data_IF_578029993937
#
_entry.id   IF_578029993937
#
_cell.length_a   1.000
_cell.length_b   1.000
_cell.length_c   1.000
_cell.angle_alpha   90.00
_cell.angle_beta   90.00
_cell.angle_gamma   90.00
#
_symmetry.space_group_name_H-M   'P 1'
#
loop_
_entity.id
_entity.type
_entity.pdbx_description
1 polymer ?
#
# COMPACT_ATOMS: atom_id res chain seq x y z
N UNK A 1 16.09 62.68 17.75
CA UNK A 1 14.93 62.11 17.16
C UNK A 1 14.60 60.43 17.48
N UNK A 2 16.16 59.87 16.99
CA UNK A 2 16.30 58.03 16.73
C UNK A 2 15.34 57.69 18.27
N UNK A 3 15.49 57.89 19.13
CA UNK A 3 14.99 57.76 20.95
C UNK A 3 13.47 57.91 21.03
N UNK A 4 13.43 59.16 20.64
CA UNK A 4 11.74 58.91 20.57
C UNK A 4 10.87 58.02 19.64
N UNK A 5 11.20 57.75 18.60
CA UNK A 5 10.82 56.71 17.70
C UNK A 5 11.09 55.40 18.11
N UNK A 6 11.89 54.79 18.76
CA UNK A 6 12.10 53.93 19.41
C UNK A 6 11.57 53.50 20.65
N UNK A 7 10.90 54.89 21.43
CA UNK A 7 9.99 54.36 22.35
C UNK A 7 8.62 54.35 22.00
N UNK A 8 8.10 55.20 21.09
CA UNK A 8 6.95 54.83 20.42
C UNK A 8 6.45 53.41 19.55
N UNK A 9 7.38 53.64 18.70
CA UNK A 9 7.66 51.76 18.59
C UNK A 9 7.25 50.83 19.64
N UNK A 10 7.73 50.55 20.54
CA UNK A 10 7.46 49.86 21.78
C UNK A 10 6.68 50.53 22.23
N UNK A 11 6.11 51.22 22.55
CA UNK A 11 4.57 51.60 23.29
C UNK A 11 3.35 50.76 22.38
N UNK A 12 3.52 51.18 21.27
CA UNK A 12 2.67 50.23 19.98
C UNK A 12 2.67 49.02 20.21
N UNK A 13 3.88 48.65 20.28
CA UNK A 13 4.01 47.04 19.92
C UNK A 13 3.40 46.59 21.37
N UNK A 14 3.64 47.36 22.39
CA UNK A 14 2.69 46.41 23.48
C UNK A 14 0.98 47.17 23.37
N UNK A 15 1.15 48.38 22.86
CA UNK A 15 -1.16 48.21 22.61
C UNK A 15 -0.92 47.24 22.14
N UNK A 16 -0.89 46.69 20.54
CA UNK A 16 -0.91 45.74 19.88
C UNK A 16 -0.73 44.29 20.36
N UNK A 17 -0.03 43.99 21.18
CA UNK A 17 0.15 42.61 21.98
C UNK A 17 -1.02 42.61 22.70
N UNK A 18 -1.48 43.44 23.86
CA UNK A 18 -2.05 43.20 24.76
C UNK A 18 -4.00 43.36 23.78
N UNK A 19 -4.12 43.92 22.84
CA UNK A 19 -4.90 43.67 22.15
C UNK A 19 -5.27 42.51 21.08
N UNK A 20 -4.28 41.96 20.88
CA UNK A 20 -4.23 40.65 20.24
C UNK A 20 -4.01 39.22 21.22
N UNK A 21 -3.75 39.99 22.63
CA UNK A 21 -3.49 38.62 23.35
C UNK A 21 -4.85 37.47 23.62
N UNK A 22 -6.26 38.23 24.10
CA UNK A 22 -7.57 37.57 23.83
C UNK A 22 -7.93 36.58 22.87
N UNK A 23 -7.21 36.95 21.73
CA UNK A 23 -7.51 36.37 19.95
C UNK A 23 -6.27 35.20 19.82
N UNK A 24 -5.14 35.57 20.76
CA UNK A 24 -4.17 34.36 20.90
C UNK A 24 -4.72 33.20 21.52
N UNK A 25 -4.67 33.86 22.84
CA UNK A 25 -5.21 32.84 24.08
C UNK A 25 -6.50 31.77 23.48
N UNK A 26 -7.35 32.44 22.86
CA UNK A 26 -8.57 31.49 21.77
C UNK A 26 -8.20 30.41 20.88
N UNK A 27 -7.17 31.04 19.84
CA UNK A 27 -6.13 30.11 19.35
C UNK A 27 -5.62 29.41 19.79
N UNK A 28 -4.78 29.47 20.42
CA UNK A 28 -4.10 28.37 21.33
C UNK A 28 -5.26 27.45 21.92
N UNK A 29 -6.14 27.72 22.75
CA UNK A 29 -6.69 27.25 23.45
C UNK A 29 -7.29 25.67 22.59
N UNK A 30 -7.82 26.52 21.39
CA UNK A 30 -8.76 25.41 19.70
C UNK A 30 -7.58 24.83 19.70
N UNK A 31 -6.40 25.61 19.05
CA UNK A 31 -5.40 24.35 18.62
C UNK A 31 -5.54 23.37 19.49
N UNK A 32 -5.25 23.55 20.76
CA UNK A 32 -4.83 22.44 21.50
C UNK A 32 -5.93 21.42 21.55
N UNK A 33 -7.33 21.59 21.63
CA UNK A 33 -8.53 20.95 21.77
C UNK A 33 -8.20 20.41 20.31
N UNK A 34 -7.93 20.61 19.33
CA UNK A 34 -8.26 20.15 18.10
C UNK A 34 -6.73 18.93 17.81
N UNK A 35 -5.62 19.28 18.36
CA UNK A 35 -4.60 18.34 18.53
C UNK A 35 -5.38 17.17 19.32
N UNK A 36 -6.01 17.18 20.45
CA UNK A 36 -6.19 16.16 21.39
C UNK A 36 -7.09 15.23 20.45
N UNK A 37 -8.14 16.08 19.88
CA UNK A 37 -9.14 15.17 19.07
C UNK A 37 -8.61 14.10 18.17
N UNK A 38 -7.66 15.03 17.48
CA UNK A 38 -6.65 14.25 16.05
C UNK A 38 -5.95 12.98 16.85
N UNK A 39 -5.59 13.32 17.67
CA UNK A 39 -4.89 12.54 18.75
C UNK A 39 -5.75 10.88 19.34
N UNK A 40 -6.84 11.53 19.36
CA UNK A 40 -8.06 10.68 20.19
C UNK A 40 -8.48 9.88 18.57
N UNK A 41 -8.41 10.79 17.95
CA UNK A 41 -9.29 9.82 16.72
C UNK A 41 -8.04 8.57 15.83
N UNK A 42 -6.68 9.33 16.14
CA UNK A 42 -5.60 8.01 15.68
C UNK A 42 -5.63 6.68 16.13
N UNK A 43 -5.82 7.08 17.52
CA UNK A 43 -5.82 5.64 18.42
C UNK A 43 -6.84 5.19 18.07
N UNK A 44 -8.09 5.77 18.43
CA UNK A 44 -9.26 5.02 18.32
C UNK A 44 -9.44 3.93 16.96
N UNK A 45 -9.26 4.84 15.23
CA UNK A 45 -9.05 3.90 14.12
C UNK A 45 -7.97 2.80 14.27
N UNK A 46 -6.50 3.11 15.47
CA UNK A 46 -5.78 2.17 15.28
C UNK A 46 -6.43 1.06 15.68
N UNK A 47 -6.45 1.59 16.89
CA UNK A 47 -7.82 -0.08 17.87
C UNK A 47 -8.87 -0.79 16.84
N UNK A 48 -9.48 0.10 16.58
CA UNK A 48 -10.60 -0.24 15.50
C UNK A 48 -10.18 -1.45 14.20
N UNK A 49 -8.83 -0.92 13.35
CA UNK A 49 -8.46 -1.63 12.24
C UNK A 49 -7.47 -2.63 12.85
N UNK A 50 -6.99 -3.18 14.21
CA UNK A 50 -6.20 -3.80 14.35
C UNK A 50 -7.75 -4.77 15.00
N UNK A 51 -8.78 -4.55 15.48
CA UNK A 51 -9.79 -5.59 15.90
C UNK A 51 -10.25 -6.03 14.85
N UNK A 52 -10.41 -5.41 13.06
CA UNK A 52 -10.84 -6.12 12.02
C UNK A 52 -9.75 -6.83 11.57
N UNK A 53 -8.66 -6.38 11.75
CA UNK A 53 -7.66 -7.51 10.89
C UNK A 53 -7.70 -8.71 11.52
N UNK A 54 -7.73 -8.53 13.22
CA UNK A 54 -8.49 -10.14 14.18
C UNK A 54 -8.73 -10.31 13.90
N UNK A 55 -10.43 -10.25 13.67
CA UNK A 55 -11.54 -10.94 12.87
C UNK A 55 -11.48 -11.03 11.81
N UNK A 56 -11.03 -10.75 10.66
CA UNK A 56 -11.25 -10.68 9.42
C UNK A 56 -10.08 -11.89 9.41
N UNK A 57 -10.99 -13.37 9.26
CA UNK A 57 -10.44 -14.56 8.64
C UNK A 57 -10.27 -14.99 7.51
N UNK A 58 -9.51 -15.77 7.10
CA UNK A 58 -9.42 -16.34 5.36
C UNK A 58 -9.25 -17.80 5.87
N UNK A 59 -9.77 -18.77 4.89
CA UNK A 59 -9.87 -20.52 5.00
C UNK A 59 -9.55 -20.26 4.18
N UNK A 60 -8.34 -21.87 4.40
CA UNK A 60 -7.59 -22.58 3.38
C UNK A 60 -8.35 -23.77 2.85
N UNK A 61 -7.98 -24.75 1.63
CA UNK A 61 -8.70 -25.76 1.42
C UNK A 61 -9.04 -26.83 2.26
N UNK A 62 -7.93 -26.37 3.40
CA UNK A 62 -8.05 -27.55 4.51
C UNK A 62 -9.06 -27.00 5.39
N UNK A 63 -9.84 -26.18 5.46
CA UNK A 63 -10.77 -25.15 6.09
C UNK A 63 -9.73 -24.89 7.56
N UNK A 64 -8.39 -24.64 7.52
CA UNK A 64 -7.83 -23.98 8.57
C UNK A 64 -7.85 -22.09 8.18
N UNK A 65 -8.47 -21.92 9.32
CA UNK A 65 -8.64 -20.08 9.47
C UNK A 65 -7.81 -19.40 9.87
N UNK A 66 -6.82 -18.60 9.00
CA UNK A 66 -5.62 -17.77 9.40
C UNK A 66 -6.59 -16.05 9.47
N UNK A 67 -6.09 -15.44 10.77
CA UNK A 67 -6.37 -14.14 10.29
C UNK A 67 -5.80 -13.14 9.81
N UNK A 68 -5.91 -11.41 8.99
CA UNK A 68 -5.04 -11.28 8.54
C UNK A 68 -3.99 -10.40 9.59
N UNK A 69 -3.60 -10.59 10.65
CA UNK A 69 -2.44 -10.14 11.35
C UNK A 69 -1.41 -11.61 11.72
N UNK A 70 -2.26 -12.98 11.11
CA UNK A 70 -1.31 -13.84 11.96
C UNK A 70 -0.88 -13.71 9.69
N UNK A 71 -1.24 -13.99 8.91
CA UNK A 71 -0.71 -13.54 7.39
C UNK A 71 0.14 -12.69 7.40
N UNK A 72 0.24 -11.53 8.11
CA UNK A 72 1.08 -10.52 7.98
C UNK A 72 2.46 -10.38 9.16
N UNK A 73 1.99 -11.32 10.19
CA UNK A 73 3.11 -10.83 11.53
C UNK A 73 4.43 -11.10 11.13
N UNK A 74 5.11 -11.96 10.12
CA UNK A 74 6.57 -11.91 9.08
C UNK A 74 6.70 -11.64 8.57
N UNK A 75 5.40 -10.78 7.76
CA UNK A 75 5.79 -9.91 6.58
C UNK A 75 6.06 -8.48 6.84
N UNK A 76 7.36 -7.90 6.17
CA UNK A 76 7.63 -6.31 6.57
C UNK A 76 6.36 -5.53 5.49
N UNK A 77 5.48 -4.64 6.79
CA UNK A 77 6.00 -4.21 8.01
C UNK A 77 5.49 -4.60 8.84
N UNK A 78 4.91 -5.85 9.34
CA UNK A 78 4.77 -6.68 10.02
C UNK A 78 3.16 -6.74 10.88
N UNK A 79 2.54 -5.54 9.66
CA UNK A 79 1.27 -5.27 9.87
C UNK A 79 0.60 -5.26 8.23
N UNK A 80 -1.04 -6.05 8.67
CA UNK A 80 -1.49 -6.05 7.09
C UNK A 80 -1.90 -4.37 6.58
N UNK A 81 -1.14 -4.40 5.50
CA UNK A 81 -1.50 -2.21 4.45
C UNK A 81 -3.22 -2.07 4.60
N UNK A 82 -3.87 -0.69 4.60
CA UNK A 82 -4.75 -1.14 4.23
C UNK A 82 -5.28 -1.62 3.33
N UNK A 83 -6.50 -2.00 3.43
CA UNK A 83 -7.35 -2.79 1.72
C UNK A 83 -7.13 -4.07 1.67
N UNK A 84 -6.20 -4.79 2.55
CA UNK A 84 -5.76 -6.09 2.81
C UNK A 84 -6.77 -7.15 2.41
N UNK A 85 -7.24 -7.89 1.36
CA UNK A 85 -7.84 -8.54 1.22
C UNK A 85 -9.42 -8.37 0.96
N UNK A 86 -9.24 -6.99 -0.10
CA UNK A 86 -10.43 -6.35 -0.24
C UNK A 86 -10.87 -6.63 -1.93
N UNK A 87 -9.55 -7.28 -2.43
CA UNK A 87 -9.50 -7.82 -4.07
C UNK A 87 -10.34 -8.81 -3.85
N UNK A 88 -10.80 -9.01 -5.55
CA UNK A 88 -11.51 -10.17 -5.62
C UNK A 88 -11.47 -11.29 -5.63
N UNK A 89 -10.22 -11.97 -5.80
CA UNK A 89 -9.57 -13.08 -5.74
C UNK A 89 -9.85 -13.52 -4.14
N UNK A 90 -9.69 -12.87 -3.23
CA UNK A 90 -9.65 -13.80 -1.63
C UNK A 90 -11.40 -13.41 -1.51
N UNK A 91 -11.66 -12.82 -1.68
CA UNK A 91 -13.54 -12.79 -1.90
C UNK A 91 -13.60 -14.01 -2.10
N UNK A 92 -13.70 -13.98 -3.54
CA UNK A 92 -14.24 -15.57 -4.51
C UNK A 92 -13.88 -16.39 -3.99
N UNK A 93 -12.41 -16.68 -3.75
CA UNK A 93 -11.72 -17.84 -2.71
C UNK A 93 -12.82 -18.33 -1.68
N UNK A 94 -12.56 -17.11 -0.76
CA UNK A 94 -13.57 -17.40 0.49
C UNK A 94 -14.75 -17.66 0.77
N UNK A 95 -15.42 -17.18 -0.25
CA UNK A 95 -16.77 -17.31 -0.89
C UNK A 95 -16.61 -18.86 -1.26
N UNK A 96 -16.42 -19.38 -1.98
CA UNK A 96 -15.94 -20.70 -2.08
C UNK A 96 -15.70 -21.98 -0.85
N UNK A 97 -14.60 -21.60 -0.39
CA UNK A 97 -14.97 -22.38 0.87
C UNK A 97 -15.66 -22.35 1.90
N UNK A 98 -16.53 -21.19 1.97
CA UNK A 98 -17.42 -21.11 3.05
C UNK A 98 -18.72 -21.80 2.27
N UNK A 99 -18.85 -22.43 1.10
CA UNK A 99 -20.18 -22.81 0.34
C UNK A 99 -19.89 -23.90 -0.11
N UNK A 100 -18.42 -24.96 0.72
CA UNK A 100 -18.06 -26.22 -0.04
C UNK A 100 -17.86 -26.46 -1.35
N UNK A 101 -17.31 -24.92 -2.11
CA UNK A 101 -16.90 -25.15 -3.44
C UNK A 101 -15.65 -25.05 -3.62
N UNK A 102 -15.08 -26.31 -4.44
CA UNK A 102 -13.44 -26.52 -5.19
C UNK A 102 -13.58 -25.65 -6.19
N UNK A 103 -12.49 -24.41 -5.98
CA UNK A 103 -12.05 -23.71 -6.91
C UNK A 103 -11.39 -24.16 -7.84
N UNK A 104 -11.38 -24.24 -9.35
CA UNK A 104 -11.37 -25.11 -10.43
C UNK A 104 -10.10 -24.06 -11.32
N UNK A 105 -10.45 -23.21 -11.10
CA UNK A 105 -9.54 -22.03 -12.36
C UNK A 105 -9.58 -20.71 -11.87
N UNK A 106 -8.80 -19.69 -11.88
CA UNK A 106 -8.84 -18.20 -11.26
C UNK A 106 -8.18 -17.38 -12.48
N UNK A 107 -8.91 -16.59 -12.94
CA UNK A 107 -7.83 -15.32 -13.47
C UNK A 107 -8.46 -13.91 -12.93
N UNK A 108 -7.57 -12.88 -12.97
CA UNK A 108 -7.58 -11.94 -13.08
C UNK A 108 -7.50 -10.60 -13.63
N UNK A 109 -8.65 -9.53 -14.22
CA UNK A 109 -8.27 -8.90 -15.01
C UNK A 109 -8.43 -7.55 -14.75
N UNK A 110 -7.65 -6.24 -15.31
CA UNK A 110 -8.26 -5.05 -14.81
C UNK A 110 -9.58 -4.67 -15.99
N UNK A 111 -10.30 -3.93 -15.00
CA UNK A 111 -11.63 -3.91 -15.92
C UNK A 111 -12.12 -1.83 -15.35
N UNK A 112 -12.04 -1.60 -16.54
CA UNK A 112 -11.71 0.20 -16.36
C UNK A 112 -10.72 0.82 -16.68
N UNK A 113 -10.99 2.36 -16.85
CA UNK A 113 -9.31 3.12 -16.72
C UNK A 113 -8.59 3.23 -15.71
N UNK A 114 -7.02 3.13 -16.39
CA UNK A 114 -5.76 2.77 -15.73
C UNK A 114 -5.79 3.90 -14.52
N UNK A 115 -5.26 3.56 -13.14
CA UNK A 115 -5.15 4.26 -12.42
C UNK A 115 -4.17 5.26 -12.70
N UNK A 116 -3.83 6.44 -11.99
CA UNK A 116 -2.68 7.67 -12.22
C UNK A 116 -1.52 7.14 -11.49
N UNK A 117 -1.68 6.29 -10.50
CA UNK A 117 -0.41 6.17 -9.94
C UNK A 117 0.08 4.49 -10.93
N UNK A 118 -1.07 3.59 -11.49
CA UNK A 118 -0.64 2.46 -12.18
C UNK A 118 -1.26 2.51 -13.25
N UNK A 119 -0.09 2.11 -14.54
CA UNK A 119 -0.83 2.00 -16.03
C UNK A 119 -1.49 0.56 -15.76
N UNK A 120 -2.72 0.56 -15.93
CA UNK A 120 -3.39 -0.65 -16.48
C UNK A 120 -4.38 -0.53 -17.28
N UNK A 121 -4.44 -1.64 -18.42
CA UNK A 121 -5.13 -1.44 -19.52
C UNK A 121 -5.87 -2.54 -19.51
N UNK A 122 -7.46 -2.00 -19.36
CA UNK A 122 -8.60 -2.67 -19.67
C UNK A 122 -8.38 -4.05 -20.31
N UNK A 123 -9.05 -5.34 -19.59
CA UNK A 123 -9.30 -6.29 -20.48
C UNK A 123 -8.14 -7.16 -20.12
N UNK A 124 -7.00 -6.54 -19.66
CA UNK A 124 -5.37 -7.30 -19.59
C UNK A 124 -5.18 -8.08 -18.49
N UNK A 125 -5.06 -9.12 -18.45
CA UNK A 125 -4.43 -10.09 -17.24
C UNK A 125 -2.89 -9.38 -16.51
N UNK A 126 -3.22 -9.07 -15.21
CA UNK A 126 -2.37 -9.08 -13.70
C UNK A 126 -2.51 -10.13 -13.03
N UNK A 127 -1.12 -10.04 -12.31
CA UNK A 127 -0.85 -10.96 -11.43
C UNK A 127 -1.79 -10.66 -9.26
N UNK A 128 -1.90 -10.71 -8.92
CA UNK A 128 -2.61 -10.30 -7.69
C UNK A 128 -1.55 -9.13 -7.11
N UNK A 129 -1.89 -8.57 -5.92
CA UNK A 129 -1.16 -7.41 -6.03
C UNK A 129 -0.10 -8.31 -5.22
N UNK A 130 1.23 -8.38 -4.50
CA UNK A 130 2.07 -9.17 -3.89
C UNK A 130 2.00 -8.34 -2.55
N UNK A 131 1.72 -7.01 -1.93
CA UNK A 131 1.99 -6.70 -0.47
C UNK A 131 0.16 -6.29 -0.03
N UNK A 132 -0.29 -6.57 -0.37
CA UNK A 132 -2.00 -7.12 0.34
C UNK A 132 -2.37 -8.36 -0.27
N UNK A 133 -2.41 -8.83 -1.06
CA UNK A 133 -3.57 -10.11 -1.60
C UNK A 133 -2.32 -11.50 -1.77
N UNK A 134 -1.31 -11.38 -1.93
CA UNK A 134 -0.17 -12.44 -2.50
C UNK A 134 -0.19 -13.32 -0.99
N UNK A 135 0.08 -12.81 0.77
CA UNK A 135 -0.09 -13.60 1.58
C UNK A 135 -1.22 -14.01 1.87
N UNK A 136 -2.34 -13.35 1.57
CA UNK A 136 -3.54 -14.01 1.94
C UNK A 136 -3.63 -15.65 1.07
N UNK A 137 -3.37 -15.35 -0.52
CA UNK A 137 -3.70 -16.35 -1.24
C UNK A 137 -2.48 -17.37 -1.03
N UNK A 138 -1.34 -17.36 -0.97
CA UNK A 138 -0.71 -18.58 -0.12
C UNK A 138 -1.00 -18.93 0.78
N UNK A 139 -2.03 -18.67 1.61
CA UNK A 139 -3.07 -19.44 2.63
C UNK A 139 -3.73 -19.92 2.03
N UNK A 140 -4.76 -19.06 1.96
CA UNK A 140 -6.05 -19.62 1.20
C UNK A 140 -5.91 -20.96 -0.20
N UNK A 141 -5.00 -21.28 -1.36
CA UNK A 141 -4.29 -21.63 -1.72
C UNK A 141 -3.75 -23.27 -0.94
N UNK A 142 -3.42 -22.93 -0.01
CA UNK A 142 -3.22 -24.17 0.64
C UNK A 142 -3.40 -25.43 0.76
N UNK A 143 -3.46 -26.40 0.27
CA UNK A 143 -4.68 -27.86 0.03
C UNK A 143 -5.28 -28.30 -0.89
N UNK A 144 -5.00 -26.99 -2.45
CA UNK A 144 -4.98 -26.94 -3.40
C UNK A 144 -3.66 -27.48 -4.89
N UNK A 145 -3.87 -28.18 -5.38
CA UNK A 145 -2.87 -28.62 -6.36
C UNK A 145 -2.93 -27.26 -7.22
N UNK A 146 -2.33 -26.38 -7.56
CA UNK A 146 -1.66 -24.91 -7.76
C UNK A 146 -0.73 -25.24 -9.27
N UNK A 147 -1.20 -25.05 -10.36
CA UNK A 147 0.19 -24.91 -11.18
C UNK A 147 1.09 -23.35 -11.01
N UNK A 148 2.23 -23.41 -11.51
CA UNK A 148 3.08 -21.92 -11.31
C UNK A 148 2.79 -20.79 -11.80
N UNK A 149 2.56 -19.65 -11.13
CA UNK A 149 1.88 -18.74 -11.97
C UNK A 149 3.04 -18.00 -12.99
N UNK A 150 2.49 -18.41 -14.51
CA UNK A 150 3.70 -17.80 -15.53
C UNK A 150 3.71 -16.43 -16.09
N UNK A 151 2.93 -15.79 -14.95
CA UNK A 151 2.69 -14.14 -15.10
C UNK A 151 4.57 -13.90 -14.19
N UNK A 152 4.72 -14.90 -13.22
CA UNK A 152 5.73 -14.40 -12.41
C UNK A 152 7.02 -14.64 -12.92
N UNK A 153 7.16 -15.65 -13.86
CA UNK A 153 8.33 -15.95 -14.95
C UNK A 153 9.20 -14.75 -15.37
N UNK A 154 10.32 -15.34 -14.73
CA UNK A 154 11.12 -13.92 -16.18
C UNK A 154 11.45 -14.76 -17.29
N UNK A 155 11.03 -13.88 -18.58
CA UNK A 155 11.05 -14.17 -19.31
C UNK A 155 12.16 -14.51 -20.33
N UNK A 156 13.32 -13.25 -19.06
CA UNK A 156 14.49 -13.95 -19.63
C UNK A 156 15.76 -14.77 -19.12
N UNK A 157 15.23 -15.41 -18.25
CA UNK A 157 15.32 -16.42 -17.85
C UNK A 157 16.51 -17.43 -18.59
N UNK A 158 17.26 -17.44 -17.99
CA UNK A 158 18.06 -18.49 -19.11
C UNK A 158 18.77 -18.05 -21.17
N UNK A 159 18.34 -16.73 -21.30
CA UNK A 159 18.31 -16.44 -22.24
C UNK A 159 19.86 -15.17 -22.40
N UNK A 160 20.92 -15.42 -23.17
CA UNK A 160 21.89 -14.76 -23.13
C UNK A 160 21.18 -13.30 -24.08
N UNK A 161 22.12 -12.57 -23.55
CA UNK A 161 21.64 -11.20 -23.96
C UNK A 161 23.17 -10.83 -25.18
N UNK A 162 22.91 -11.05 -26.51
CA UNK A 162 23.62 -10.99 -27.90
C UNK A 162 24.31 -9.42 -27.71
N UNK A 163 25.53 -9.16 -27.27
CA UNK A 163 26.51 -8.35 -27.69
C UNK A 163 26.48 -7.49 -29.02
N UNK A 164 26.51 -6.89 -29.62
CA UNK A 164 26.77 -6.32 -31.41
C UNK A 164 27.83 -5.50 -31.16
N UNK A 165 28.25 -4.54 -30.29
CA UNK A 165 29.55 -3.96 -30.48
C UNK A 165 29.63 -3.83 -28.77
N UNK A 166 30.95 -3.57 -28.18
CA UNK A 166 31.90 -3.44 -27.17
C UNK A 166 32.91 -2.51 -27.16
N UNK A 167 33.34 -1.44 -26.94
CA UNK A 167 34.91 -1.03 -26.58
C UNK A 167 34.69 -0.67 -25.04
N UNK A 168 35.72 0.17 -24.57
CA UNK A 168 36.47 0.51 -23.17
C UNK A 168 34.71 1.45 -23.04
N UNK A 169 33.94 1.99 -23.69
CA UNK A 169 33.24 3.15 -23.12
C UNK A 169 31.98 3.08 -23.62
N UNK A 170 31.71 2.17 -24.55
CA UNK A 170 30.10 1.95 -25.01
C UNK A 170 29.98 0.04 -24.77
N UNK A 171 28.61 0.15 -24.60
CA UNK A 171 28.20 -1.76 -25.18
C UNK A 171 26.95 -1.40 -25.66
N UNK A 172 26.53 -2.17 -26.91
CA UNK A 172 25.48 -2.08 -27.58
C UNK A 172 25.24 -3.28 -27.76
N UNK A 173 23.57 -3.58 -27.44
CA UNK A 173 23.40 -5.26 -27.02
C UNK A 173 21.83 -5.23 -27.89
N UNK A 174 21.95 -6.20 -28.88
CA UNK A 174 20.56 -6.67 -29.82
C UNK A 174 19.65 -7.09 -28.11
N UNK A 175 19.00 -6.49 -27.91
CA UNK A 175 18.07 -7.17 -26.53
C UNK A 175 16.59 -7.87 -27.02
N UNK A 176 16.61 -8.88 -26.68
CA UNK A 176 15.57 -9.41 -27.11
C UNK A 176 13.97 -9.49 -26.68
N UNK A 177 13.10 -8.97 -27.30
CA UNK A 177 12.06 -8.81 -26.97
C UNK A 177 11.57 -9.68 -25.37
N UNK A 178 10.62 -8.82 -24.74
CA UNK A 178 10.63 -9.06 -23.48
C UNK A 178 11.34 -8.82 -22.20
N UNK A 179 12.42 -9.00 -22.64
CA UNK A 179 13.47 -8.31 -21.73
C UNK A 179 13.32 -6.97 -21.35
N UNK A 180 13.20 -6.51 -20.21
CA UNK A 180 13.34 -5.15 -19.37
C UNK A 180 14.53 -4.05 -19.69
N UNK A 181 14.46 -3.45 -20.19
CA UNK A 181 15.65 -2.58 -20.29
C UNK A 181 15.89 -1.89 -18.80
N UNK A 182 14.75 -1.42 -18.12
CA UNK A 182 15.57 -0.56 -16.47
C UNK A 182 14.44 -1.83 -15.44
N UNK A 183 15.37 -1.87 -14.82
CA UNK A 183 14.78 -3.24 -13.23
C UNK A 183 13.09 -2.35 -13.06
N UNK A 184 12.13 -3.52 -13.35
CA UNK A 184 10.58 -2.78 -12.95
C UNK A 184 10.83 -3.07 -11.37
N UNK A 185 9.63 -1.47 -11.09
CA UNK A 185 9.44 -1.39 -9.77
C UNK A 185 9.01 -3.37 -8.56
N UNK A 186 9.76 -3.15 -8.04
CA UNK A 186 9.72 -4.18 -7.36
C UNK A 186 8.30 -3.92 -6.66
N UNK A 187 6.98 -4.10 -6.94
CA UNK A 187 5.96 -4.13 -6.06
C UNK A 187 5.99 -4.71 -4.86
#
# INVERSE_FOLDING_TARGET
>A
QGMHAKFLLKEYKIYLDTKAAPVKEFISKHKKAIEELKTKRKNLSHKLQNWIFEHYKFLNANGEPKSALDLFKNIPPYFPPSGTGDCAAPKLVQYAYLHNLKPVAMAEFWYGESLRSQIRKHGHYYPSCRSKCEPILEHMLQGLEVDDNAMLINPALGKELPIIYEDDYLMAVNKPEEFLSVRGKTI
#
